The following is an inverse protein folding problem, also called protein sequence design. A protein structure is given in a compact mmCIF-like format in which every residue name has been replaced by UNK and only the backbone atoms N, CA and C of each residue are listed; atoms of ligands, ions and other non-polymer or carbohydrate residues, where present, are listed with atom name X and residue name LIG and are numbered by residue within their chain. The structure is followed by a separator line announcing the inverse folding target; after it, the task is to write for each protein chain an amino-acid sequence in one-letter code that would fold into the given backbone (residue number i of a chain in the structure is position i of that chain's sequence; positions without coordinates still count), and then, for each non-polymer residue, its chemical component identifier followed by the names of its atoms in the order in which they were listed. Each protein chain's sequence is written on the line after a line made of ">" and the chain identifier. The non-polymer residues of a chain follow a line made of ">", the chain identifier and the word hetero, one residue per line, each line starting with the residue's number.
data_IF_769910694736
#
_entry.id   IF_769910694736
#
_cell.length_a   1.000
_cell.length_b   1.000
_cell.length_c   1.000
_cell.angle_alpha   90.00
_cell.angle_beta   90.00
_cell.angle_gamma   90.00
#
_symmetry.space_group_name_H-M   'P 1'
#
loop_
_entity.id
_entity.type
_entity.pdbx_description
1 polymer ?
#
# COMPACT_ATOMS: atom_id res chain seq x y z
N UNK A 1 -1.12 1.82 -23.98
CA UNK A 1 0.38 1.09 -23.79
C UNK A 1 1.58 2.40 -24.09
N UNK A 2 2.39 2.39 -22.57
CA UNK A 2 3.22 3.27 -22.58
C UNK A 2 4.72 2.57 -23.09
N UNK A 3 5.23 2.88 -24.55
CA UNK A 3 6.22 3.32 -25.29
C UNK A 3 7.57 3.07 -24.19
N UNK A 4 8.73 1.73 -24.22
CA UNK A 4 9.69 2.05 -22.98
C UNK A 4 10.30 3.35 -23.53
N UNK A 5 11.02 4.09 -22.36
CA UNK A 5 11.70 5.64 -22.88
C UNK A 5 13.31 4.74 -23.15
N UNK A 6 13.53 6.04 -24.59
CA UNK A 6 14.74 6.17 -25.20
C UNK A 6 16.20 6.32 -24.75
N UNK A 7 16.87 4.98 -23.97
CA UNK A 7 17.94 5.72 -23.19
C UNK A 7 18.87 6.67 -23.96
N UNK A 8 19.57 7.75 -22.81
CA UNK A 8 20.24 8.33 -23.29
C UNK A 8 21.88 8.04 -23.32
N UNK A 9 22.60 8.67 -24.37
CA UNK A 9 24.16 8.88 -24.35
C UNK A 9 24.68 8.93 -23.26
N UNK A 10 25.95 8.32 -23.02
CA UNK A 10 26.96 8.64 -21.64
C UNK A 10 27.44 10.24 -21.57
N UNK A 11 27.52 10.86 -22.66
CA UNK A 11 27.48 11.86 -22.62
C UNK A 11 26.32 12.88 -22.29
N UNK A 12 25.17 12.74 -22.89
CA UNK A 12 24.19 13.49 -22.26
C UNK A 12 23.36 12.88 -20.62
N UNK A 13 23.80 11.64 -20.31
CA UNK A 13 24.01 11.17 -19.30
C UNK A 13 24.89 12.03 -18.43
N UNK A 14 26.07 12.35 -18.89
CA UNK A 14 27.13 12.78 -18.03
C UNK A 14 26.35 14.73 -17.64
N UNK A 15 25.93 15.67 -18.94
CA UNK A 15 25.09 16.59 -18.87
C UNK A 15 24.72 16.90 -18.05
N UNK A 16 23.42 16.00 -17.86
CA UNK A 16 22.40 15.85 -17.11
C UNK A 16 22.51 15.63 -15.62
N UNK A 17 23.60 14.68 -15.31
CA UNK A 17 24.06 14.43 -14.01
C UNK A 17 25.20 16.13 -13.88
N UNK A 18 25.80 17.02 -14.32
CA UNK A 18 26.33 18.12 -14.27
C UNK A 18 25.07 18.94 -13.53
N UNK A 19 23.81 19.36 -14.62
CA UNK A 19 22.82 20.27 -14.59
C UNK A 19 22.49 19.43 -13.15
N UNK A 20 21.91 18.94 -13.03
CA UNK A 20 21.45 18.20 -11.18
C UNK A 20 22.42 18.87 -10.60
N UNK A 21 23.42 18.77 -10.53
CA UNK A 21 24.53 19.21 -9.60
C UNK A 21 24.83 20.61 -9.60
N UNK A 22 24.95 21.00 -10.27
CA UNK A 22 24.68 22.74 -9.93
C UNK A 22 23.14 23.64 -9.64
N UNK A 23 22.20 22.69 -10.12
CA UNK A 23 20.99 23.10 -9.83
C UNK A 23 21.38 22.33 -8.11
N UNK A 24 21.17 21.84 -7.25
CA UNK A 24 21.90 21.42 -5.88
C UNK A 24 22.87 22.12 -5.04
N UNK A 25 23.98 22.82 -5.73
CA UNK A 25 24.50 23.85 -5.45
C UNK A 25 24.07 24.81 -5.67
N UNK A 26 22.77 25.34 -6.09
CA UNK A 26 22.33 26.61 -5.98
C UNK A 26 20.83 26.52 -5.05
N UNK A 27 20.75 25.68 -4.07
CA UNK A 27 20.17 25.65 -3.41
C UNK A 27 20.63 26.34 -2.23
N UNK A 28 22.10 26.28 -1.68
CA UNK A 28 22.41 27.03 -0.75
C UNK A 28 23.44 28.49 -1.16
N UNK A 29 23.43 29.46 -0.67
CA UNK A 29 24.56 30.73 -1.25
C UNK A 29 26.18 29.84 -0.91
N UNK A 30 26.94 30.41 -2.50
CA UNK A 30 28.26 30.15 -2.58
C UNK A 30 29.17 30.13 -0.89
N UNK A 31 30.20 29.09 -1.13
CA UNK A 31 30.53 29.68 0.43
C UNK A 31 30.07 29.01 1.94
N UNK A 32 28.94 28.65 2.01
CA UNK A 32 27.80 28.76 2.80
C UNK A 32 28.17 27.29 3.24
N UNK A 33 28.37 26.61 2.99
CA UNK A 33 28.13 24.84 2.41
C UNK A 33 29.18 24.29 2.34
N UNK A 34 29.06 23.16 2.69
CA UNK A 34 30.69 21.63 2.58
C UNK A 34 29.67 20.90 1.69
N UNK A 35 28.57 20.51 1.73
CA UNK A 35 28.02 19.77 1.21
C UNK A 35 26.23 19.57 0.96
N UNK A 36 26.30 19.50 -0.25
CA UNK A 36 24.94 18.98 -0.27
C UNK A 36 24.38 17.31 -0.77
N UNK A 37 23.75 16.92 -0.11
CA UNK A 37 23.20 15.69 -0.75
C UNK A 37 21.42 15.25 -0.72
N UNK A 38 21.70 14.64 -2.15
CA UNK A 38 20.47 14.84 -2.27
C UNK A 38 19.89 13.33 -2.32
N UNK A 39 18.39 12.38 -1.82
CA UNK A 39 18.63 11.04 -1.95
C UNK A 39 16.56 10.98 -2.41
N UNK A 40 17.25 10.38 -3.91
CA UNK A 40 16.21 10.30 -4.65
C UNK A 40 15.28 8.79 -4.96
N UNK A 41 14.31 8.37 -4.87
CA UNK A 41 13.40 6.90 -4.92
C UNK A 41 11.81 6.75 -5.60
N UNK A 42 12.37 5.96 -6.42
CA UNK A 42 11.47 5.80 -7.59
C UNK A 42 10.56 4.99 -7.80
N UNK A 43 9.31 5.07 -7.64
CA UNK A 43 8.62 3.47 -8.48
C UNK A 43 7.48 3.57 -8.85
N UNK A 44 7.40 3.48 -10.50
CA UNK A 44 5.62 3.48 -10.77
C UNK A 44 5.94 5.30 -10.87
N UNK A 45 5.05 5.69 -10.46
CA UNK A 45 4.23 7.15 -9.80
C UNK A 45 4.81 7.36 -8.78
N UNK A 46 5.14 6.65 -7.91
CA UNK A 46 5.59 7.17 -6.57
C UNK A 46 6.92 8.01 -6.52
N UNK A 47 7.03 8.74 -5.93
CA UNK A 47 8.24 9.43 -6.02
C UNK A 47 8.80 10.17 -4.41
N UNK A 48 9.38 9.55 -4.28
CA UNK A 48 10.46 10.72 -3.13
C UNK A 48 11.60 11.03 -2.82
N UNK A 49 12.10 12.12 -2.79
CA UNK A 49 13.10 13.04 -3.01
C UNK A 49 13.29 13.48 -1.77
N UNK A 50 14.37 13.95 -1.12
CA UNK A 50 15.29 14.36 -0.14
C UNK A 50 16.67 15.31 -0.14
N UNK A 51 16.74 16.50 0.18
CA UNK A 51 18.14 17.62 -0.25
C UNK A 51 18.05 17.62 1.13
N UNK A 52 19.03 17.42 1.65
CA UNK A 52 20.13 17.78 3.04
C UNK A 52 21.48 18.84 2.45
N UNK A 53 21.44 20.04 2.90
CA UNK A 53 22.52 21.10 2.87
C UNK A 53 23.00 20.95 4.07
N UNK A 54 24.43 20.84 4.39
CA UNK A 54 25.50 20.93 5.10
C UNK A 54 26.20 22.07 5.18
N UNK A 55 26.29 22.86 6.02
CA UNK A 55 26.80 24.38 6.10
C UNK A 55 28.22 23.86 6.49
N UNK A 56 28.65 25.01 6.51
CA UNK A 56 30.32 24.97 7.56
C UNK A 56 30.54 24.62 8.78
N UNK A 57 29.34 24.85 9.69
CA UNK A 57 29.09 24.43 11.06
C UNK A 57 29.14 23.03 11.25
N UNK A 58 28.58 22.33 10.13
CA UNK A 58 28.51 20.55 9.62
C UNK A 58 27.18 20.23 9.95
N UNK A 59 26.13 21.32 10.61
CA UNK A 59 24.54 20.86 10.70
C UNK A 59 24.02 20.89 9.63
N UNK A 60 23.32 19.59 9.20
CA UNK A 60 22.63 19.32 8.24
C UNK A 60 21.20 19.75 8.26
N UNK A 61 20.66 20.67 7.33
CA UNK A 61 19.59 20.95 7.42
C UNK A 61 18.50 21.02 6.27
N UNK A 62 17.65 19.75 6.16
CA UNK A 62 16.93 19.71 5.16
C UNK A 62 16.02 21.04 4.73
N UNK A 63 16.20 20.48 3.78
CA UNK A 63 14.86 21.67 2.30
C UNK A 63 14.32 21.07 1.31
N UNK A 64 12.89 21.27 0.64
CA UNK A 64 12.21 20.67 0.18
C UNK A 64 12.87 20.85 -1.27
N UNK A 65 13.06 19.96 -1.92
CA UNK A 65 13.66 19.47 -3.33
C UNK A 65 12.77 20.49 -4.20
N UNK A 66 13.44 21.62 -5.17
CA UNK A 66 12.38 22.21 -6.46
C UNK A 66 12.19 21.40 -6.95
N UNK A 67 10.45 21.19 -7.77
CA UNK A 67 10.18 20.70 -8.56
C UNK A 67 11.12 20.52 -9.92
N UNK A 68 11.60 21.68 -10.34
CA UNK A 68 12.67 21.13 -11.63
C UNK A 68 13.68 20.25 -11.53
N UNK A 69 14.14 19.84 -10.17
CA UNK A 69 15.48 19.05 -9.67
C UNK A 69 14.69 17.92 -9.95
N UNK A 70 13.14 17.88 -9.30
CA UNK A 70 12.90 16.09 -9.57
C UNK A 70 12.49 16.14 -11.27
N UNK A 71 12.29 16.50 -11.97
CA UNK A 71 11.72 16.86 -13.27
C UNK A 71 13.31 16.17 -13.88
N UNK A 72 14.25 16.25 -13.73
CA UNK A 72 15.44 16.28 -14.09
C UNK A 72 16.14 15.16 -13.44
N UNK A 73 15.94 14.76 -12.12
CA UNK A 73 15.90 13.66 -11.69
C UNK A 73 15.22 12.27 -12.39
N UNK A 74 14.26 12.73 -12.93
CA UNK A 74 13.13 11.87 -13.46
C UNK A 74 13.48 11.30 -15.18
N UNK A 75 13.89 12.54 -15.53
CA UNK A 75 14.69 12.49 -16.79
C UNK A 75 15.76 11.60 -16.99
N UNK A 76 16.84 11.74 -16.29
CA UNK A 76 17.87 11.23 -15.71
C UNK A 76 17.84 9.53 -15.78
N UNK A 77 16.54 9.40 -14.84
CA UNK A 77 16.66 7.64 -14.65
C UNK A 77 15.83 6.70 -15.70
N UNK A 78 14.57 7.94 -16.59
CA UNK A 78 14.05 7.42 -17.86
C UNK A 78 15.36 6.97 -18.85
N UNK A 79 16.13 7.91 -19.09
CA UNK A 79 17.46 8.06 -20.06
C UNK A 79 18.08 7.09 -19.23
N UNK A 80 18.10 6.51 -18.80
CA UNK A 80 19.14 5.54 -17.72
C UNK A 80 18.80 4.12 -17.91
N UNK A 81 17.32 3.72 -18.58
CA UNK A 81 16.72 2.62 -18.76
C UNK A 81 17.78 2.11 -19.62
N UNK A 82 18.05 0.34 -19.21
CA UNK A 82 18.40 -0.51 -20.33
C UNK A 82 16.98 -1.46 -20.76
N UNK A 83 17.21 -2.67 -21.63
CA UNK A 83 16.32 -3.00 -22.14
C UNK A 83 16.76 -4.39 -21.41
N UNK A 84 15.85 -4.96 -20.70
CA UNK A 84 15.89 -6.48 -20.06
C UNK A 84 16.51 -5.89 -18.97
N UNK A 85 17.13 -5.31 -18.47
CA UNK A 85 17.52 -4.56 -17.12
C UNK A 85 17.29 -3.86 -16.32
N UNK A 86 16.10 -2.96 -17.02
CA UNK A 86 15.57 -1.89 -15.82
C UNK A 86 15.92 -0.65 -15.70
N UNK A 87 15.83 0.11 -15.16
CA UNK A 87 16.35 1.62 -14.16
C UNK A 87 16.43 1.58 -13.21
N UNK A 88 17.67 2.41 -12.68
CA UNK A 88 17.48 2.19 -11.22
C UNK A 88 16.25 2.58 -10.27
N UNK A 89 16.18 2.62 -8.76
CA UNK A 89 14.99 2.47 -8.00
C UNK A 89 15.70 3.85 -6.77
N UNK A 90 16.42 3.57 -6.86
CA UNK A 90 17.22 5.13 -5.51
C UNK A 90 18.59 5.37 -6.14
N UNK A 91 18.84 6.74 -6.40
CA UNK A 91 19.75 7.50 -6.49
C UNK A 91 20.59 8.08 -5.23
N UNK A 92 21.77 8.13 -5.04
CA UNK A 92 22.42 9.34 -4.00
C UNK A 92 23.22 9.88 -4.92
N UNK A 93 22.90 11.37 -4.87
CA UNK A 93 23.60 12.58 -5.93
C UNK A 93 24.57 13.36 -3.99
N UNK A 94 25.79 13.61 -4.11
CA UNK A 94 26.28 14.77 -3.10
C UNK A 94 26.92 15.32 -4.31
N UNK A 95 27.22 16.75 -3.97
CA UNK A 95 27.58 17.85 -4.39
C UNK A 95 28.49 18.58 -3.30
N UNK A 96 29.67 18.29 -3.81
CA UNK A 96 31.39 19.01 -2.49
C UNK A 96 31.80 20.03 -3.60
N UNK A 97 32.15 21.51 -3.26
CA UNK A 97 32.67 22.44 -3.77
C UNK A 97 34.00 21.73 -4.35
N UNK A 98 34.78 21.15 -3.81
CA UNK A 98 36.25 21.00 -3.79
C UNK A 98 35.69 19.57 -5.19
N UNK A 99 35.53 18.23 -4.90
CA UNK A 99 35.30 16.78 -5.33
C UNK A 99 34.17 17.02 -6.39
N UNK A 100 33.73 18.57 -6.91
CA UNK A 100 32.16 18.27 -7.60
C UNK A 100 31.03 16.98 -7.52
N UNK A 101 30.27 17.25 -8.59
CA UNK A 101 29.00 16.30 -7.89
C UNK A 101 29.38 14.51 -8.05
N UNK A 102 29.42 14.10 -7.54
CA UNK A 102 28.96 12.16 -7.27
C UNK A 102 27.84 11.80 -7.58
N UNK A 103 27.49 11.07 -7.89
CA UNK A 103 25.80 10.36 -8.21
C UNK A 103 26.39 9.04 -7.93
N UNK A 104 25.73 8.58 -6.89
CA UNK A 104 24.99 6.54 -6.67
C UNK A 104 24.38 6.06 -7.38
N UNK A 105 24.33 5.06 -7.82
CA UNK A 105 22.84 4.89 -8.71
C UNK A 105 22.77 3.20 -8.16
N UNK A 106 21.40 3.13 -7.53
CA UNK A 106 20.82 1.52 -6.56
C UNK A 106 19.35 1.08 -8.02
N UNK A 107 20.16 -0.35 -8.52
CA UNK A 107 19.12 -0.97 -9.31
C UNK A 107 18.20 -1.59 -8.47
N UNK A 108 19.27 -2.85 -7.80
CA UNK A 108 18.77 -4.06 -7.22
C UNK A 108 18.62 -3.92 -5.80
N UNK A 109 18.58 -3.16 -5.22
CA UNK A 109 18.54 -2.98 -3.40
C UNK A 109 17.24 -2.21 -3.36
N UNK A 110 16.42 -2.90 -2.60
CA UNK A 110 15.20 -1.93 -2.41
C UNK A 110 15.61 -0.76 -1.44
N UNK A 111 14.57 0.53 -2.48
CA UNK A 111 14.83 1.69 -1.48
C UNK A 111 14.41 1.94 0.22
N UNK A 112 14.73 2.84 0.78
CA UNK A 112 13.85 2.83 2.12
C UNK A 112 13.00 3.97 2.01
N UNK A 113 11.25 3.22 2.07
CA UNK A 113 10.33 4.32 1.40
C UNK A 113 9.87 5.11 3.01
N UNK A 114 9.63 6.53 3.03
CA UNK A 114 8.60 6.91 3.70
C UNK A 114 7.95 6.31 4.15
N UNK A 115 7.03 6.42 2.66
CA UNK A 115 5.30 5.54 2.71
C UNK A 115 5.78 4.93 1.30
N UNK A 116 5.56 3.26 1.91
CA UNK A 116 5.87 2.10 0.89
C UNK A 116 4.75 2.41 -0.12
N UNK A 117 5.33 2.38 -1.21
CA UNK A 117 4.39 2.60 -2.79
C UNK A 117 3.39 1.32 -2.59
N UNK A 118 1.89 1.49 -3.11
CA UNK A 118 1.53 0.50 -3.68
C UNK A 118 2.12 -0.86 -4.75
N UNK A 119 1.24 -1.56 -4.23
CA UNK A 119 2.00 -2.55 -5.64
C UNK A 119 1.79 -2.64 -7.03
N UNK A 120 0.40 -1.76 -7.04
CA UNK A 120 0.31 -1.32 -8.65
C UNK A 120 1.64 -0.29 -8.87
N UNK A 121 2.05 0.68 -7.71
CA UNK A 121 3.05 1.61 -8.13
C UNK A 121 4.25 0.35 -8.86
N UNK A 122 4.49 -0.32 -8.42
CA UNK A 122 5.90 -1.62 -8.37
C UNK A 122 5.39 -2.16 -9.72
N UNK A 123 4.19 -2.56 -10.26
CA UNK A 123 3.80 -3.43 -11.50
C UNK A 123 4.03 -2.33 -12.44
N UNK A 124 3.65 -0.95 -12.12
CA UNK A 124 3.95 0.06 -12.71
C UNK A 124 5.05 0.41 -13.77
N UNK A 125 5.95 0.25 -12.35
CA UNK A 125 7.85 0.10 -12.59
C UNK A 125 7.85 -0.80 -13.66
N UNK A 126 7.86 -2.13 -13.21
CA UNK A 126 8.13 -2.98 -14.65
C UNK A 126 8.05 -3.18 -15.72
N UNK A 127 6.26 -2.32 -15.80
CA UNK A 127 5.61 -2.04 -17.12
C UNK A 127 6.61 -0.81 -17.60
N UNK A 128 7.01 0.09 -16.99
CA UNK A 128 7.61 1.17 -17.39
C UNK A 128 9.00 0.78 -17.89
N UNK A 129 9.81 0.15 -17.08
CA UNK A 129 10.96 -0.04 -17.09
C UNK A 129 11.09 -1.87 -17.12
N UNK A 130 10.95 -2.54 -18.47
CA UNK A 130 10.66 -4.05 -18.30
C UNK A 130 12.28 -4.47 -17.93
N UNK A 131 11.73 -5.59 -16.87
CA UNK A 131 13.48 -6.32 -16.66
C UNK A 131 13.21 -7.65 -17.39
N UNK A 132 13.98 -8.37 -18.10
CA UNK A 132 14.40 -10.06 -17.64
C UNK A 132 13.89 -10.54 -16.59
N UNK A 133 13.00 -11.69 -16.35
CA UNK A 133 12.88 -12.45 -14.79
C UNK A 133 14.15 -12.86 -14.23
N UNK A 134 15.57 -13.17 -14.64
CA UNK A 134 16.50 -12.67 -13.75
C UNK A 134 16.75 -11.56 -13.56
N UNK A 135 16.56 -10.72 -13.82
CA UNK A 135 17.08 -9.13 -13.19
C UNK A 135 15.56 -8.25 -12.62
N UNK A 136 14.97 -8.89 -12.48
CA UNK A 136 13.47 -8.78 -11.24
C UNK A 136 14.12 -9.41 -10.03
N UNK A 137 15.12 -8.62 -9.04
CA UNK A 137 15.04 -8.85 -7.81
C UNK A 137 14.02 -9.27 -7.00
N UNK A 138 13.96 -10.45 -6.21
CA UNK A 138 12.88 -10.93 -5.52
C UNK A 138 11.90 -10.20 -4.62
N UNK A 139 12.79 -9.43 -4.06
CA UNK A 139 11.78 -8.26 -3.08
C UNK A 139 10.45 -7.64 -4.15
N UNK A 140 11.12 -6.87 -5.39
CA UNK A 140 10.70 -6.38 -6.01
C UNK A 140 9.42 -7.43 -6.94
N UNK A 141 9.79 -8.49 -7.22
CA UNK A 141 8.55 -9.34 -7.55
C UNK A 141 7.52 -9.36 -6.15
N UNK A 142 7.96 -9.47 -5.45
CA UNK A 142 7.08 -9.80 -3.83
C UNK A 142 6.13 -8.59 -3.58
N UNK A 143 6.85 -7.26 -3.95
CA UNK A 143 6.21 -6.15 -3.83
C UNK A 143 5.32 -5.52 -4.88
N UNK A 144 5.61 -5.99 -6.26
CA UNK A 144 4.52 -5.92 -7.07
C UNK A 144 3.21 -6.89 -7.15
N UNK A 145 4.02 -8.18 -6.97
CA UNK A 145 2.43 -9.15 -6.62
C UNK A 145 1.32 -8.67 -5.58
N UNK A 146 1.67 -7.83 -4.95
CA UNK A 146 1.68 -6.95 -3.69
C UNK A 146 1.43 -7.68 -2.64
N UNK A 147 0.75 -7.75 -1.59
CA UNK A 147 0.70 -8.72 -0.43
C UNK A 147 0.16 -9.62 -1.18
N UNK A 148 0.62 -10.97 -0.63
CA UNK A 148 -0.01 -12.52 -1.65
C UNK A 148 -1.40 -12.12 -0.96
N UNK A 149 -2.25 -12.99 -1.45
CA UNK A 149 -3.91 -12.69 -1.03
C UNK A 149 -4.06 -12.81 0.14
N UNK A 150 -3.38 -13.23 1.41
CA UNK A 150 -2.99 -13.77 2.29
C UNK A 150 -2.92 -11.76 3.23
N UNK A 151 -2.47 -11.34 2.81
CA UNK A 151 -2.16 -9.94 3.49
C UNK A 151 -2.54 -8.38 3.48
N UNK A 152 -4.26 -8.73 2.77
CA UNK A 152 -5.08 -7.62 2.79
C UNK A 152 -6.33 -8.61 3.81
N UNK A 153 -6.81 -7.11 4.78
CA UNK A 153 -7.67 -7.13 5.81
C UNK A 153 -8.80 -7.61 4.69
N UNK A 154 -9.85 -8.62 4.44
CA UNK A 154 -11.15 -8.92 3.72
C UNK A 154 -12.37 -8.48 4.17
N UNK A 155 -13.12 -8.73 3.71
CA UNK A 155 -14.28 -7.58 4.68
C UNK A 155 -15.50 -8.77 3.83
N UNK A 156 -16.34 -9.60 4.59
CA UNK A 156 -17.16 -10.39 4.28
C UNK A 156 -18.45 -9.57 3.68
N UNK A 157 -19.39 -10.31 2.37
CA UNK A 157 -20.34 -9.73 1.73
C UNK A 157 -21.46 -9.84 3.23
N UNK A 158 -22.52 -8.88 3.54
CA UNK A 158 -23.49 -9.23 4.01
C UNK A 158 -24.68 -9.79 3.45
N UNK A 159 -24.93 -9.34 1.80
CA UNK A 159 -25.59 -9.87 1.08
C UNK A 159 -25.17 -10.14 0.06
N UNK A 160 -25.60 -10.93 -0.93
CA UNK A 160 -25.30 -11.08 -2.46
C UNK A 160 -25.72 -9.96 -3.60
N UNK A 161 -27.05 -9.20 -3.36
CA UNK A 161 -27.40 -8.27 -4.11
C UNK A 161 -28.25 -7.55 -3.05
N UNK A 162 -29.07 -7.11 -4.54
CA UNK A 162 -30.73 -6.31 -3.83
C UNK A 162 -31.71 -6.93 -4.82
N UNK A 163 -33.00 -7.49 -4.55
CA UNK A 163 -33.53 -7.73 -5.61
C UNK A 163 -34.07 -6.72 -6.18
N UNK A 164 -35.50 -6.42 -7.22
CA UNK A 164 -36.06 -5.08 -7.52
C UNK A 164 -36.88 -4.44 -6.86
N UNK A 165 -37.20 -4.47 -5.49
CA UNK A 165 -37.74 -3.81 -4.45
C UNK A 165 -36.76 -3.16 -3.65
N UNK A 166 -35.32 -3.39 -3.73
CA UNK A 166 -34.34 -3.11 -2.88
C UNK A 166 -34.07 -3.87 -1.55
N UNK A 167 -34.77 -5.20 -1.67
CA UNK A 167 -34.53 -6.11 -0.54
C UNK A 167 -32.78 -6.96 -0.90
N UNK A 168 -32.58 -7.22 0.41
CA UNK A 168 -31.24 -7.79 0.51
C UNK A 168 -31.42 -9.56 0.23
N UNK A 169 -30.57 -9.19 -0.74
CA UNK A 169 -30.72 -11.32 -1.46
C UNK A 169 -29.55 -11.99 -1.06
N UNK A 170 -30.04 -13.13 -0.18
CA UNK A 170 -29.04 -14.23 -0.02
C UNK A 170 -28.97 -15.54 -0.96
N UNK A 171 -27.91 -15.60 -2.01
CA UNK A 171 -28.10 -16.80 -2.40
C UNK A 171 -26.91 -17.88 -2.20
N UNK A 172 -26.71 -18.32 -0.53
CA UNK A 172 -25.90 -19.22 -0.54
C UNK A 172 -26.03 -20.53 0.10
N UNK A 173 -25.41 -21.05 -0.07
CA UNK A 173 -25.15 -22.68 0.91
C UNK A 173 -25.70 -22.19 2.17
N UNK A 174 -26.68 -23.33 2.04
CA UNK A 174 -27.40 -23.27 4.42
C UNK A 174 -26.13 -24.16 4.87
N UNK A 175 -26.33 -23.50 6.29
CA UNK A 175 -25.31 -23.52 6.79
C UNK A 175 -25.86 -24.83 8.20
N UNK A 176 -25.36 -26.15 8.49
CA UNK A 176 -26.21 -27.06 9.24
C UNK A 176 -25.90 -26.08 10.63
N UNK A 177 -27.09 -26.51 11.84
CA UNK A 177 -27.07 -25.33 12.66
C UNK A 177 -26.01 -26.18 14.24
N UNK A 178 -25.44 -27.25 13.86
CA UNK A 178 -24.62 -27.17 14.70
C UNK A 178 -22.79 -26.54 14.59
N UNK A 179 -22.89 -26.57 12.97
CA UNK A 179 -21.90 -25.45 12.03
C UNK A 179 -22.31 -24.08 12.43
N UNK A 180 -23.24 -23.79 12.45
CA UNK A 180 -23.93 -21.93 13.09
C UNK A 180 -23.22 -21.64 14.18
N UNK A 181 -23.36 -22.57 14.71
CA UNK A 181 -23.25 -22.60 16.64
C UNK A 181 -21.60 -21.74 16.55
N UNK A 182 -20.96 -22.96 15.97
CA UNK A 182 -19.36 -23.43 15.94
C UNK A 182 -18.75 -21.51 14.72
N UNK A 183 -19.53 -21.04 13.69
CA UNK A 183 -19.59 -20.37 13.13
C UNK A 183 -19.97 -19.00 14.86
N UNK A 184 -20.54 -18.83 14.81
CA UNK A 184 -21.37 -17.49 15.56
C UNK A 184 -20.35 -17.50 16.97
N UNK A 185 -20.09 -18.71 17.55
CA UNK A 185 -19.08 -18.63 18.44
C UNK A 185 -17.64 -18.09 17.91
N UNK A 186 -16.92 -18.42 16.81
CA UNK A 186 -15.60 -17.53 16.31
C UNK A 186 -16.39 -16.05 16.15
N UNK A 187 -17.37 -15.97 15.60
CA UNK A 187 -17.53 -14.46 15.05
C UNK A 187 -17.92 -13.27 16.73
N UNK A 188 -18.23 -14.09 17.48
CA UNK A 188 -17.85 -13.43 18.73
C UNK A 188 -17.21 -13.35 19.83
N UNK A 189 -15.81 -14.45 19.42
CA UNK A 189 -15.02 -14.66 20.28
C UNK A 189 -13.93 -13.88 19.41
N UNK A 190 -13.70 -12.93 18.46
CA UNK A 190 -12.68 -12.48 17.74
C UNK A 190 -12.60 -11.03 17.97
N UNK A 191 -11.00 -10.84 18.48
CA UNK A 191 -11.50 -9.03 18.72
C UNK A 191 -11.74 -7.75 18.64
N UNK A 192 -13.05 -7.43 19.29
CA UNK A 192 -13.34 -5.80 18.58
C UNK A 192 -12.53 -4.82 18.00
N UNK A 193 -12.47 -4.48 16.86
CA UNK A 193 -11.63 -2.91 16.54
C UNK A 193 -12.32 -1.80 16.56
N UNK A 194 -13.50 -1.56 16.33
CA UNK A 194 -14.68 -0.52 16.46
C UNK A 194 -15.38 -0.81 17.55
N UNK A 195 -15.27 -0.14 18.39
CA UNK A 195 -16.67 -0.51 19.50
C UNK A 195 -17.79 0.35 19.12
N UNK A 196 -18.75 0.38 18.20
CA UNK A 196 -19.93 1.43 18.55
C UNK A 196 -20.76 0.77 19.34
N UNK A 197 -21.34 1.73 20.17
CA UNK A 197 -22.93 1.08 21.17
C UNK A 197 -24.09 1.12 20.25
N UNK A 198 -24.12 2.15 19.06
CA UNK A 198 -25.53 2.01 18.46
C UNK A 198 -25.50 1.16 17.65
N UNK A 199 -26.91 0.84 17.32
CA UNK A 199 -26.94 0.04 15.99
C UNK A 199 -27.46 0.37 14.93
N UNK A 200 -27.89 -0.15 13.81
CA UNK A 200 -28.52 0.18 12.70
C UNK A 200 -29.89 -0.44 12.55
N UNK A 201 -30.63 0.34 11.64
CA UNK A 201 -31.71 -0.85 10.86
C UNK A 201 -31.72 -2.04 10.14
N UNK A 202 -32.22 -3.28 10.54
CA UNK A 202 -32.40 -4.50 10.59
C UNK A 202 -32.87 -4.50 8.88
N UNK A 203 -31.83 -5.08 8.02
CA UNK A 203 -32.66 -5.11 6.49
C UNK A 203 -33.03 -6.03 5.86
N UNK A 204 -33.42 -7.52 6.46
CA UNK A 204 -34.73 -8.11 6.46
C UNK A 204 -35.78 -7.86 7.55
N UNK A 205 -36.21 -6.96 8.42
CA UNK A 205 -36.85 -7.19 9.42
C UNK A 205 -36.82 -5.07 9.64
N UNK A 206 -37.48 -5.07 8.09
CA UNK A 206 -37.54 -3.41 7.93
C UNK A 206 -38.16 -2.61 9.43
N UNK A 207 -39.15 -3.25 10.25
CA UNK A 207 -40.00 -2.36 11.58
C UNK A 207 -38.78 -2.43 12.46
N UNK A 208 -37.86 -3.47 12.62
CA UNK A 208 -36.39 -2.90 13.32
C UNK A 208 -35.51 -2.04 12.89
N UNK A 209 -35.51 -0.77 13.61
CA UNK A 209 -35.12 0.26 12.91
C UNK A 209 -33.37 0.28 13.95
N UNK A 210 -33.15 0.08 15.15
CA UNK A 210 -31.91 -0.09 15.98
C UNK A 210 -31.98 -1.58 16.39
N UNK A 211 -31.84 -2.40 15.45
CA UNK A 211 -31.09 -4.05 16.21
C UNK A 211 -29.65 -4.56 15.95
N UNK A 212 -29.20 -3.64 14.82
CA UNK A 212 -27.94 -4.31 14.00
C UNK A 212 -26.60 -4.09 14.53
N UNK A 213 -26.15 -4.35 15.45
CA UNK A 213 -24.92 -3.72 16.14
C UNK A 213 -23.60 -3.19 15.23
N UNK A 214 -23.21 -2.01 15.03
CA UNK A 214 -22.64 -0.97 14.62
C UNK A 214 -20.76 -1.25 14.64
N UNK A 215 -20.40 -2.41 15.82
CA UNK A 215 -19.23 -2.94 15.82
C UNK A 215 -18.63 -3.35 14.55
N UNK A 216 -17.58 -3.44 15.12
CA UNK A 216 -16.48 -4.29 14.16
C UNK A 216 -15.68 -5.22 14.83
N UNK A 217 -15.20 -6.50 14.44
CA UNK A 217 -14.62 -7.35 14.90
C UNK A 217 -13.59 -7.76 13.64
N UNK A 218 -12.19 -8.69 13.93
CA UNK A 218 -11.22 -9.17 13.49
C UNK A 218 -10.53 -10.44 13.62
N UNK A 219 -10.16 -11.22 12.66
CA UNK A 219 -8.92 -12.00 13.07
C UNK A 219 -7.72 -11.97 12.57
N UNK A 220 -7.37 -10.84 11.93
CA UNK A 220 -6.32 -10.67 11.34
C UNK A 220 -6.24 -10.46 9.96
N UNK A 221 -7.36 -11.42 9.03
CA UNK A 221 -6.99 -11.21 7.97
C UNK A 221 -8.58 -11.28 7.12
N UNK A 222 -9.90 -11.73 8.10
CA UNK A 222 -11.17 -10.86 7.68
C UNK A 222 -11.15 -9.88 8.64
N UNK A 223 -12.10 -8.82 8.53
CA UNK A 223 -12.78 -7.98 9.18
C UNK A 223 -14.21 -8.02 9.20
N UNK A 224 -14.78 -8.07 9.97
CA UNK A 224 -16.61 -8.06 9.99
C UNK A 224 -17.21 -7.06 10.71
N UNK A 225 -18.23 -6.69 10.01
CA UNK A 225 -19.54 -5.67 11.16
C UNK A 225 -20.42 -6.83 11.63
N UNK A 226 -20.83 -6.44 12.98
CA UNK A 226 -21.34 -6.94 13.94
C UNK A 226 -22.44 -7.96 13.27
N UNK A 227 -23.04 -6.93 12.12
CA UNK A 227 -24.43 -7.52 11.41
C UNK A 227 -23.91 -8.81 11.19
N UNK A 228 -22.79 -9.70 10.81
CA UNK A 228 -22.82 -10.62 10.23
C UNK A 228 -23.02 -12.05 11.53
N UNK A 229 -22.86 -11.66 12.74
CA UNK A 229 -23.31 -12.06 13.53
C UNK A 229 -24.72 -12.57 14.05
N UNK A 230 -25.02 -11.02 13.80
CA UNK A 230 -26.68 -10.94 14.29
C UNK A 230 -27.60 -11.51 13.24
N UNK A 231 -27.14 -11.11 11.62
CA UNK A 231 -27.71 -11.98 10.83
C UNK A 231 -28.01 -13.49 10.67
N UNK A 232 -26.98 -14.04 11.25
CA UNK A 232 -26.87 -15.53 11.08
C UNK A 232 -27.51 -16.11 12.45
N UNK A 233 -27.56 -15.48 13.89
CA UNK A 233 -28.37 -15.67 14.41
C UNK A 233 -29.71 -15.14 15.11
N UNK A 234 -30.50 -14.38 14.19
CA UNK A 234 -31.72 -14.40 14.01
C UNK A 234 -32.65 -14.30 12.76
N UNK A 235 -31.83 -14.09 11.45
CA UNK A 235 -32.85 -14.58 10.38
C UNK A 235 -31.65 -16.18 9.76
N UNK A 236 -31.05 -16.73 10.34
CA UNK A 236 -30.23 -18.09 10.08
C UNK A 236 -29.58 -17.72 8.51
N UNK A 237 -29.16 -16.46 8.43
CA UNK A 237 -28.20 -15.86 6.99
C UNK A 237 -27.04 -16.61 7.38
N UNK A 238 -26.58 -17.22 6.17
CA UNK A 238 -25.33 -17.66 5.73
C UNK A 238 -24.60 -16.50 5.87
N UNK A 239 -23.17 -16.33 6.13
CA UNK A 239 -22.06 -16.06 6.19
C UNK A 239 -21.13 -15.93 4.71
N UNK A 240 -20.70 -15.05 4.03
CA UNK A 240 -20.12 -15.03 3.08
C UNK A 240 -19.13 -16.22 2.85
N UNK A 241 -19.51 -17.25 1.89
CA UNK A 241 -18.87 -18.53 2.00
C UNK A 241 -17.41 -18.76 1.83
N UNK A 242 -16.85 -17.81 1.47
CA UNK A 242 -15.28 -17.28 1.68
C UNK A 242 -14.68 -17.31 3.11
N UNK A 243 -15.55 -16.27 3.76
CA UNK A 243 -15.38 -15.94 5.32
C UNK A 243 -15.95 -17.48 6.33
N UNK A 244 -16.73 -18.72 6.02
CA UNK A 244 -17.24 -19.80 6.38
C UNK A 244 -15.88 -20.49 5.79
N UNK A 245 -15.54 -20.80 4.79
CA UNK A 245 -14.28 -21.15 4.09
C UNK A 245 -12.87 -21.14 5.36
N UNK A 246 -12.37 -19.67 5.09
CA UNK A 246 -11.61 -19.40 6.18
C UNK A 246 -11.64 -20.20 7.74
N UNK A 247 -13.15 -19.62 8.60
CA UNK A 247 -13.50 -19.85 9.81
C UNK A 247 -12.80 -21.66 10.28
N UNK A 248 -13.59 -22.25 8.68
CA UNK A 248 -13.39 -23.72 8.96
C UNK A 248 -12.15 -24.18 8.64
N UNK A 249 -10.97 -23.54 7.86
CA UNK A 249 -9.88 -23.83 8.07
C UNK A 249 -8.93 -23.52 9.40
N UNK A 250 -9.17 -22.58 10.09
CA UNK A 250 -8.97 -22.06 11.86
C UNK A 250 -9.58 -23.37 12.37
N UNK A 251 -10.03 -24.32 12.04
CA UNK A 251 -11.69 -25.17 12.87
C UNK A 251 -11.41 -24.77 14.28
N UNK A 252 -12.68 -23.56 13.65
CA UNK A 252 -13.61 -22.18 14.29
C UNK A 252 -12.98 -22.12 15.23
N UNK A 253 -11.39 -21.57 15.80
CA UNK A 253 -10.68 -20.95 17.06
C UNK A 253 -10.56 -20.19 16.41
N UNK A 254 -11.28 -18.64 17.04
CA UNK A 254 -10.71 -17.46 16.85
C UNK A 254 -9.61 -16.87 17.63
N UNK A 255 -8.36 -15.85 17.03
CA UNK A 255 -6.88 -15.25 17.70
C UNK A 255 -7.46 -14.44 18.86
N UNK A 256 -6.97 -14.74 20.34
CA UNK A 256 -7.16 -14.01 21.20
C UNK A 256 -6.45 -12.36 21.11
N UNK A 257 -5.99 -12.05 20.15
CA UNK A 257 -5.28 -11.21 20.10
C UNK A 257 -5.17 -10.94 18.78
N UNK A 258 -4.56 -9.81 18.27
CA UNK A 258 -4.41 -9.52 16.60
C UNK A 258 -3.47 -8.52 16.75
N UNK A 259 -2.45 -8.69 15.63
CA UNK A 259 -1.33 -7.18 15.63
C UNK A 259 -1.83 -6.00 15.14
N UNK A 260 -0.97 -4.86 15.86
CA UNK A 260 -1.37 -3.49 15.79
C UNK A 260 -1.56 -3.57 14.49
N UNK A 261 -0.66 -3.52 13.27
CA UNK A 261 -0.58 -3.47 11.86
C UNK A 261 -1.65 -3.85 11.32
N UNK A 262 -2.06 -5.00 11.54
CA UNK A 262 -3.18 -5.82 11.34
C UNK A 262 -5.09 -5.22 11.80
N UNK A 263 -4.70 -4.65 12.92
CA UNK A 263 -5.92 -3.57 13.31
C UNK A 263 -5.87 -2.66 12.54
N UNK A 264 -5.32 -1.92 12.32
CA UNK A 264 -4.79 -0.41 11.32
C UNK A 264 -5.11 -1.01 9.85
N UNK A 265 -4.93 -2.07 9.04
CA UNK A 265 -5.17 -2.23 8.18
C UNK A 265 -6.60 -2.64 7.92
N UNK A 266 -7.28 -3.78 9.18
CA UNK A 266 -8.65 -3.77 9.35
C UNK A 266 -9.42 -2.49 9.07
N UNK A 267 -8.90 -1.33 10.25
CA UNK A 267 -10.13 -0.38 10.17
C UNK A 267 -9.80 0.67 9.16
N UNK A 268 -8.88 0.55 8.25
CA UNK A 268 -8.90 1.08 7.05
C UNK A 268 -9.67 0.57 6.24
N UNK A 269 -9.81 -1.03 5.67
CA UNK A 269 -10.61 -1.41 4.46
C UNK A 269 -12.36 -1.26 5.05
N UNK A 270 -12.89 -0.68 6.34
CA UNK A 270 -14.41 -0.43 6.79
C UNK A 270 -14.19 0.47 6.36
N UNK A 271 -13.31 1.65 6.55
CA UNK A 271 -13.78 3.18 6.59
C UNK A 271 -13.49 3.41 5.12
N UNK A 272 -12.52 2.84 4.11
CA UNK A 272 -12.78 2.85 2.80
C UNK A 272 -14.12 2.62 2.17
N UNK A 273 -15.04 1.75 2.64
CA UNK A 273 -16.36 1.21 2.11
C UNK A 273 -17.67 2.11 2.92
N UNK A 274 -17.04 2.86 3.92
CA UNK A 274 -18.67 3.48 4.42
C UNK A 274 -18.93 5.10 3.40
N UNK A 275 -17.65 5.21 2.67
CA UNK A 275 -17.67 6.88 1.99
C UNK A 275 -18.18 6.55 0.38
N UNK A 276 -18.62 5.09 -0.29
CA UNK A 276 -18.93 4.87 -1.17
C UNK A 276 -20.93 4.74 -1.37
#
# INVERSE_FOLDING_TARGET
>A
MTTPPVPLSPEQQQQLVNRIGHGLASLAPPGTWRQVRAEYRAAGRHIEADVVVTGQDGVPRAIQPPPELLQLLGTLRAGMYRPGAGTWLGAVLTVDPVRGVGADFELDREPQWRRTPPPIGFQDELRAFPRDGRNVPEWLRRRAAGPAEEEGVRTPRIHDGLDAGGRPLVRRPPVAPAEAEQLLAYLDAAPVILASRSNGPDAFAPERTDAVPLNFRTDGVWAWPGAVAYYLREHGVPPDPELVAHIRARRYTAPGEVTEAATDLALAAITAQTTT
#
